data_IF_186582896724
#
_entry.id   IF_186582896724
#
_cell.length_a   1.000
_cell.length_b   1.000
_cell.length_c   1.000
_cell.angle_alpha   90.00
_cell.angle_beta   90.00
_cell.angle_gamma   90.00
#
_symmetry.space_group_name_H-M   'P 1'
#
loop_
_entity.id
_entity.type
_entity.pdbx_description
1 polymer ?
#
# COMPACT_ATOMS: atom_id res chain seq x y z
N UNK A 1 -15.62 -16.14 -12.24
CA UNK A 1 -14.91 -16.44 -11.25
C UNK A 1 -13.57 -16.04 -10.60
N UNK A 2 -13.74 -15.26 -9.51
CA UNK A 2 -12.97 -14.67 -9.13
C UNK A 2 -11.29 -14.70 -8.90
N UNK A 3 -10.74 -14.52 -9.13
CA UNK A 3 -8.91 -14.61 -8.99
C UNK A 3 -9.00 -13.65 -7.67
N UNK A 4 -9.17 -14.98 -6.23
CA UNK A 4 -8.08 -14.63 -4.95
C UNK A 4 -6.21 -14.51 -5.03
N UNK A 5 -6.30 -13.32 -4.87
CA UNK A 5 -4.53 -12.82 -4.46
C UNK A 5 -4.34 -12.21 -3.22
N UNK A 6 -3.60 -12.46 -2.37
CA UNK A 6 -3.46 -11.85 -1.19
C UNK A 6 -1.81 -11.77 -1.00
N UNK A 7 -1.23 -11.13 -1.10
CA UNK A 7 0.59 -11.24 -0.51
C UNK A 7 0.58 -9.63 0.74
N UNK A 8 1.86 -10.33 1.65
CA UNK A 8 2.17 -9.35 2.25
C UNK A 8 4.26 -9.78 2.31
N UNK A 9 4.89 -8.67 2.13
CA UNK A 9 5.72 -8.71 2.35
C UNK A 9 6.30 -7.12 2.60
N UNK A 10 7.80 -7.39 3.87
CA UNK A 10 8.31 -6.51 4.59
C UNK A 10 9.36 -6.00 3.19
N UNK A 11 9.60 -4.20 3.09
CA UNK A 11 10.74 -3.84 2.31
C UNK A 11 11.58 -3.37 3.83
N UNK A 12 12.55 -4.26 3.53
CA UNK A 12 13.55 -3.88 4.35
C UNK A 12 14.81 -3.33 3.51
N UNK A 13 15.72 -2.31 4.35
CA UNK A 13 17.39 -2.11 3.73
C UNK A 13 18.48 -2.85 3.81
N UNK A 14 18.00 -4.20 4.66
CA UNK A 14 18.86 -5.67 4.79
C UNK A 14 19.33 -5.88 3.16
N UNK A 15 18.04 -6.04 1.90
CA UNK A 15 18.20 -6.35 0.71
C UNK A 15 17.99 -5.34 -0.31
N UNK A 16 18.73 -4.19 0.28
CA UNK A 16 19.39 -2.51 -0.73
C UNK A 16 18.04 -1.99 -0.94
N UNK A 17 16.87 -1.99 -0.12
CA UNK A 17 15.45 -1.29 -0.80
C UNK A 17 15.50 0.21 -0.32
N UNK A 18 14.94 0.67 -1.09
CA UNK A 18 14.52 2.63 -0.19
C UNK A 18 13.00 2.39 -0.38
N UNK A 19 12.31 2.97 0.78
CA UNK A 19 10.84 2.86 0.87
C UNK A 19 10.68 4.02 -0.28
N UNK A 20 11.38 5.02 -0.52
CA UNK A 20 11.12 6.56 -1.38
C UNK A 20 11.36 5.87 -3.15
N UNK A 21 12.10 4.84 -3.56
CA UNK A 21 12.25 4.06 -4.25
C UNK A 21 11.47 3.21 -5.02
N UNK A 22 10.66 2.74 -3.55
CA UNK A 22 9.68 1.55 -3.39
C UNK A 22 8.06 2.13 -4.01
N UNK A 23 7.79 3.50 -3.21
CA UNK A 23 6.88 4.06 -3.56
C UNK A 23 6.72 4.82 -4.99
N UNK A 24 7.71 5.65 -5.15
CA UNK A 24 8.24 5.69 -6.82
C UNK A 24 7.19 4.63 -7.76
N UNK A 25 8.13 3.60 -7.51
CA UNK A 25 7.81 2.59 -8.57
C UNK A 25 6.78 2.35 -8.60
N UNK A 26 5.23 1.78 -7.39
CA UNK A 26 4.22 1.94 -7.25
C UNK A 26 3.43 2.84 -7.53
N UNK A 27 3.64 4.11 -7.42
CA UNK A 27 2.88 5.58 -7.75
C UNK A 27 3.21 5.80 -9.43
N UNK A 28 3.82 5.27 -10.15
CA UNK A 28 4.41 5.75 -11.24
C UNK A 28 5.20 7.17 -10.95
N UNK A 29 5.97 7.59 -10.24
CA UNK A 29 5.94 8.92 -9.84
C UNK A 29 7.46 9.24 -9.64
N UNK A 30 8.22 10.47 -9.63
CA UNK A 30 9.25 11.34 -9.27
C UNK A 30 9.06 11.52 -7.93
N UNK A 31 9.79 10.80 -7.21
CA UNK A 31 9.93 11.09 -5.63
C UNK A 31 11.83 11.15 -5.59
N UNK A 32 12.17 12.43 -4.68
CA UNK A 32 13.74 12.42 -4.57
C UNK A 32 13.99 11.46 -3.05
N UNK A 33 14.47 10.84 -2.93
CA UNK A 33 15.86 10.21 -1.65
C UNK A 33 16.14 11.03 -0.89
N UNK A 34 15.90 11.43 0.12
CA UNK A 34 17.02 12.86 1.24
C UNK A 34 18.02 11.65 1.34
N UNK A 35 17.84 10.31 1.56
CA UNK A 35 18.98 9.80 2.16
C UNK A 35 20.43 9.60 1.25
N UNK A 36 19.44 9.04 -0.25
CA UNK A 36 20.43 8.31 -0.95
C UNK A 36 20.70 9.69 -2.17
N UNK A 37 20.59 11.27 -1.71
CA UNK A 37 20.64 12.08 -2.85
C UNK A 37 20.39 12.00 -4.22
N UNK A 38 19.07 11.65 -4.58
CA UNK A 38 19.09 11.02 -5.72
C UNK A 38 17.42 10.81 -6.38
N UNK A 39 16.82 10.97 -7.12
CA UNK A 39 15.17 11.01 -7.91
C UNK A 39 15.90 9.75 -8.30
N UNK A 40 14.22 8.43 -7.73
CA UNK A 40 13.93 8.12 -8.60
C UNK A 40 12.66 8.20 -8.92
N UNK A 41 12.57 8.27 -10.70
CA UNK A 41 12.09 8.72 -11.43
C UNK A 41 11.32 7.44 -12.31
N UNK A 42 9.85 6.75 -11.82
CA UNK A 42 9.25 6.17 -12.40
C UNK A 42 7.76 7.10 -13.54
N UNK A 43 7.96 7.85 -13.24
CA UNK A 43 6.63 8.70 -14.06
C UNK A 43 6.72 8.03 -15.84
N UNK A 44 7.30 7.33 -16.09
CA UNK A 44 7.26 6.79 -17.97
C UNK A 44 6.09 5.59 -17.20
N UNK A 45 6.55 4.79 -16.09
CA UNK A 45 5.28 3.29 -16.11
C UNK A 45 3.85 3.87 -16.16
N UNK A 46 3.09 2.89 -16.93
CA UNK A 46 1.50 2.93 -17.48
C UNK A 46 1.08 1.99 -16.08
N UNK A 47 -0.36 2.16 -16.36
CA UNK A 47 -1.21 1.23 -15.72
C UNK A 47 -1.70 1.82 -14.20
N UNK A 48 -1.23 2.71 -13.78
CA UNK A 48 -1.44 3.16 -12.60
C UNK A 48 -2.74 3.83 -12.68
N UNK A 49 -3.68 3.65 -12.58
CA UNK A 49 -5.58 4.02 -12.20
C UNK A 49 -5.81 4.99 -11.29
N UNK A 50 -5.07 4.85 -10.20
CA UNK A 50 -5.54 5.67 -8.75
C UNK A 50 -4.08 5.52 -7.84
N UNK A 51 -3.58 6.77 -6.96
CA UNK A 51 -2.74 6.66 -6.29
C UNK A 51 -3.18 7.31 -4.93
N UNK A 52 -2.95 7.36 -4.07
CA UNK A 52 -3.37 8.43 -2.25
C UNK A 52 -2.93 7.75 -1.97
N UNK A 53 -2.09 8.74 -0.45
CA UNK A 53 -1.73 8.08 0.81
C UNK A 53 -2.92 8.46 1.75
N UNK A 54 -3.44 7.40 2.53
CA UNK A 54 -4.31 7.75 3.55
C UNK A 54 -3.80 7.89 4.97
N UNK A 55 -4.37 8.53 5.40
CA UNK A 55 -3.41 8.73 7.08
C UNK A 55 -4.66 8.41 7.83
N UNK A 56 -4.13 7.99 9.13
CA UNK A 56 -5.06 7.55 10.67
C UNK A 56 -5.76 8.84 11.31
N UNK A 57 -6.20 8.92 11.60
CA UNK A 57 -6.70 10.00 12.66
C UNK A 57 -5.58 10.46 13.38
N UNK A 58 -5.39 11.97 13.28
CA UNK A 58 -4.03 12.59 14.56
C UNK A 58 -2.42 11.95 13.57
N UNK A 59 -3.09 11.89 12.61
CA UNK A 59 -1.22 11.90 12.57
C UNK A 59 -1.08 13.43 11.12
N UNK A 60 -0.15 13.54 10.73
CA UNK A 60 0.04 14.99 10.58
C UNK A 60 -0.36 15.07 9.43
N UNK A 61 -0.85 16.05 8.74
CA UNK A 61 -1.66 16.30 7.07
C UNK A 61 -0.69 16.31 6.27
N UNK A 62 0.77 16.82 6.64
CA UNK A 62 1.95 16.91 5.52
C UNK A 62 2.45 15.69 5.23
N UNK A 63 1.91 14.44 6.19
CA UNK A 63 2.39 13.16 5.69
C UNK A 63 1.43 12.45 4.47
N UNK A 64 0.76 12.98 4.29
CA UNK A 64 -0.21 12.87 3.22
C UNK A 64 0.51 12.84 2.10
N UNK A 65 1.47 13.94 1.78
CA UNK A 65 2.40 13.97 0.20
C UNK A 65 3.25 12.69 0.51
N UNK A 66 3.60 11.84 -0.62
CA UNK A 66 4.30 10.30 -0.69
C UNK A 66 5.60 10.61 -0.41
N UNK A 67 6.17 12.12 -1.01
CA UNK A 67 7.51 12.16 -0.95
C UNK A 67 8.26 12.56 0.62
N UNK A 68 7.47 13.05 0.95
CA UNK A 68 7.31 13.46 2.86
C UNK A 68 7.44 12.13 4.02
N UNK A 69 6.50 11.51 3.73
CA UNK A 69 5.77 10.21 4.50
C UNK A 69 7.19 9.43 4.59
N UNK A 70 7.81 8.91 2.71
CA UNK A 70 8.54 7.73 2.69
C UNK A 70 10.06 8.20 3.27
N UNK A 71 10.24 9.64 2.82
CA UNK A 71 11.66 10.14 3.43
C UNK A 71 11.39 10.33 5.24
N UNK A 72 10.54 10.77 5.81
CA UNK A 72 10.16 10.60 7.16
C UNK A 72 10.45 9.59 7.72
N UNK A 73 9.91 7.86 7.12
CA UNK A 73 9.80 6.70 7.32
C UNK A 73 12.05 6.63 6.86
N UNK A 74 12.56 7.10 6.20
CA UNK A 74 13.74 6.71 5.93
C UNK A 74 14.68 7.19 6.84
N UNK A 75 14.43 8.66 7.37
CA UNK A 75 15.12 9.24 8.14
C UNK A 75 14.78 8.47 9.90
N UNK A 76 13.67 7.99 10.28
CA UNK A 76 13.39 7.39 11.46
C UNK A 76 13.85 6.26 11.65
N UNK A 77 14.08 5.23 10.38
CA UNK A 77 14.83 4.04 10.74
C UNK A 77 16.44 4.67 10.62
N UNK A 78 17.18 3.98 11.49
CA UNK A 78 19.25 4.35 11.66
C UNK A 78 19.37 2.82 11.27
N UNK A 79 19.05 1.66 11.25
CA UNK A 79 19.90 0.84 10.92
C UNK A 79 19.99 0.53 9.61
N UNK A 80 20.94 -0.22 9.57
CA UNK A 80 21.05 -0.97 8.15
C UNK A 80 20.55 -1.98 7.76
N UNK A 81 19.63 -2.72 8.45
CA UNK A 81 18.85 -3.29 8.37
C UNK A 81 17.66 -3.30 8.72
N UNK A 82 16.83 -2.45 8.77
CA UNK A 82 15.97 -1.34 9.40
C UNK A 82 14.44 -1.74 8.68
N UNK A 83 13.75 -2.34 8.32
CA UNK A 83 12.17 -2.96 8.47
C UNK A 83 12.25 -1.20 7.98
N UNK A 84 11.60 -0.76 6.75
CA UNK A 84 11.06 0.18 6.48
C UNK A 84 9.50 0.01 6.65
N UNK A 85 9.00 -0.69 5.35
CA UNK A 85 7.77 -0.53 5.03
C UNK A 85 7.13 -2.40 5.12
N UNK A 86 5.73 -2.36 5.28
CA UNK A 86 4.92 -3.54 4.65
C UNK A 86 4.54 -3.29 3.76
N UNK A 87 4.78 -4.22 2.37
CA UNK A 87 3.75 -3.89 1.61
C UNK A 87 2.85 -5.31 1.64
N UNK A 88 1.47 -4.57 1.33
CA UNK A 88 0.58 -5.67 0.47
C UNK A 88 0.11 -5.56 -0.54
N UNK A 89 -0.39 -6.72 -1.44
CA UNK A 89 -0.76 -6.67 -2.64
C UNK A 89 -2.03 -7.53 -3.10
N UNK A 90 -2.80 -7.18 -3.35
CA UNK A 90 -4.03 -8.02 -3.73
C UNK A 90 -4.66 -8.13 -5.12
N UNK A 91 -5.48 -9.17 -5.68
CA UNK A 91 -6.13 -9.16 -7.06
C UNK A 91 -7.30 -8.01 -6.64
N UNK A 92 -7.63 -7.55 -7.51
CA UNK A 92 -9.39 -6.70 -7.33
C UNK A 92 -10.07 -7.43 -8.92
N UNK A 93 -11.32 -7.69 -8.96
CA UNK A 93 -12.01 -8.55 -9.99
C UNK A 93 -11.71 -7.78 -11.61
N UNK A 94 -11.46 -8.35 -11.84
CA UNK A 94 -11.73 -7.80 -13.65
C UNK A 94 -12.90 -7.55 -14.07
N UNK A 95 -14.05 -8.21 -13.79
CA UNK A 95 -15.60 -7.88 -13.58
C UNK A 95 -15.90 -6.61 -13.24
N UNK A 96 -14.90 -5.84 -12.57
CA UNK A 96 -15.09 -4.64 -11.87
C UNK A 96 -14.65 -3.23 -12.67
N UNK A 97 -15.70 -2.09 -12.57
CA UNK A 97 -14.77 -1.40 -13.72
C UNK A 97 -13.73 -0.39 -12.35
N UNK A 98 -13.01 -0.07 -12.92
CA UNK A 98 -11.82 1.17 -12.66
C UNK A 98 -12.19 1.71 -11.18
N UNK A 99 -13.48 2.44 -11.41
CA UNK A 99 -13.96 3.27 -9.92
C UNK A 99 -14.85 2.47 -8.89
N UNK A 100 -15.27 1.04 -9.05
CA UNK A 100 -15.33 -0.05 -8.44
C UNK A 100 -14.55 -0.13 -7.80
N UNK A 101 -13.39 -0.74 -8.34
CA UNK A 101 -12.19 -1.62 -7.78
C UNK A 101 -11.47 -0.21 -7.04
N UNK A 102 -11.32 0.57 -7.38
CA UNK A 102 -10.88 2.10 -6.42
C UNK A 102 -11.51 1.86 -5.07
N UNK A 103 -12.66 1.98 -5.09
CA UNK A 103 -13.54 2.30 -4.10
C UNK A 103 -13.30 0.63 -3.20
N UNK A 104 -13.64 -0.05 -3.91
CA UNK A 104 -13.48 -1.41 -3.09
C UNK A 104 -11.64 -1.83 -1.90
N UNK A 105 -10.92 -1.51 -3.16
CA UNK A 105 -9.61 -1.29 -2.31
C UNK A 105 -9.34 -0.38 -1.50
N UNK A 106 -9.89 1.20 -1.67
CA UNK A 106 -9.90 2.14 -0.30
C UNK A 106 -11.16 1.68 0.38
N UNK A 107 -11.84 0.91 0.53
CA UNK A 107 -12.40 1.01 1.62
C UNK A 107 -12.14 -0.08 2.22
N UNK A 108 -11.10 -1.35 1.84
CA UNK A 108 -10.61 -2.51 2.96
C UNK A 108 -9.10 -1.88 3.65
N UNK A 109 -8.56 -0.96 2.29
CA UNK A 109 -7.46 -0.25 3.19
C UNK A 109 -7.35 0.78 4.59
N UNK A 110 -8.74 1.53 4.51
CA UNK A 110 -9.35 2.17 5.61
C UNK A 110 -9.45 1.08 6.51
N UNK A 111 -10.22 0.27 6.33
CA UNK A 111 -10.98 -0.56 7.46
C UNK A 111 -9.71 -1.28 8.15
N UNK A 112 -8.85 -2.01 7.30
CA UNK A 112 -8.39 -3.17 7.75
C UNK A 112 -6.89 -2.43 8.29
N UNK A 113 -6.37 -1.47 7.69
CA UNK A 113 -5.24 -0.80 8.06
C UNK A 113 -5.01 0.66 8.67
N UNK A 114 -5.74 1.50 8.01
CA UNK A 114 -5.46 2.94 8.41
C UNK A 114 -6.54 2.91 9.78
N UNK A 115 -7.66 2.75 10.04
CA UNK A 115 -8.35 2.63 11.44
C UNK A 115 -7.46 2.04 12.47
N UNK A 116 -7.03 1.19 11.94
CA UNK A 116 -5.86 0.22 13.18
C UNK A 116 -4.27 1.09 13.43
N UNK A 117 -4.31 2.59 12.58
CA UNK A 117 -3.26 3.61 13.33
C UNK A 117 -1.55 3.89 12.10
N UNK A 118 -2.09 2.57 10.88
CA UNK A 118 -1.26 2.84 10.42
C UNK A 118 -1.30 4.15 9.26
N UNK A 119 -0.78 4.63 8.61
CA UNK A 119 -0.80 5.78 7.35
C UNK A 119 -0.48 4.28 5.67
N UNK A 120 -1.25 4.53 5.29
CA UNK A 120 -1.03 3.60 3.61
C UNK A 120 -1.04 4.07 2.39
N UNK A 121 0.05 4.06 1.76
CA UNK A 121 0.34 4.49 0.17
C UNK A 121 -0.70 3.87 -0.59
N UNK A 122 -1.70 3.65 -0.97
CA UNK A 122 -2.57 2.71 -1.74
C UNK A 122 -2.25 3.38 -3.26
N UNK A 123 -2.16 1.96 -4.10
CA UNK A 123 -1.93 2.07 -5.76
C UNK A 123 -2.55 1.28 -6.36
N UNK A 124 -3.75 1.73 -7.05
CA UNK A 124 -3.94 0.81 -7.81
C UNK A 124 -4.15 0.53 -9.45
N UNK A 125 -3.93 -0.70 -9.32
CA UNK A 125 -3.04 -0.96 -10.96
C UNK A 125 -4.19 -1.45 -11.84
N UNK A 126 -4.10 -1.19 -13.56
CA UNK A 126 -5.01 -1.68 -13.92
C UNK A 126 -4.01 -2.36 -15.22
N UNK A 127 -3.15 -3.30 -15.12
CA UNK A 127 -2.47 -3.92 -15.77
C UNK A 127 -3.26 -4.87 -16.76
N UNK A 128 -2.53 -5.05 -18.28
CA UNK A 128 -3.02 -6.17 -18.82
C UNK A 128 -2.03 -7.41 -18.94
N UNK A 129 -2.70 -8.48 -18.57
CA UNK A 129 -2.44 -9.89 -18.11
C UNK A 129 -1.44 -10.56 -19.80
N UNK A 130 -1.03 -11.57 -19.32
CA UNK A 130 -0.32 -12.29 -20.55
C UNK A 130 -1.52 -12.84 -21.62
N UNK A 131 -2.65 -13.33 -20.71
CA UNK A 131 -3.52 -13.54 -21.20
C UNK A 131 -4.89 -12.23 -22.53
N UNK A 132 -3.94 -11.22 -22.52
CA UNK A 132 -4.36 -10.12 -22.84
C UNK A 132 -5.90 -9.58 -22.39
N UNK A 133 -6.00 -9.73 -21.05
CA UNK A 133 -7.17 -9.36 -20.21
C UNK A 133 -6.86 -8.67 -19.09
N UNK A 134 -6.93 -7.06 -18.65
CA UNK A 134 -7.13 -7.09 -16.98
C UNK A 134 -6.84 -7.74 -16.08
N UNK A 135 -5.73 -7.30 -15.65
CA UNK A 135 -5.22 -7.96 -14.23
C UNK A 135 -4.94 -7.03 -13.19
N UNK A 136 -6.23 -6.46 -12.83
CA UNK A 136 -6.41 -5.25 -11.91
C UNK A 136 -5.56 -5.61 -10.54
N UNK A 137 -4.80 -4.92 -9.50
CA UNK A 137 -4.94 -5.54 -8.45
C UNK A 137 -4.10 -3.87 -7.72
N UNK A 138 -4.19 -3.58 -6.32
CA UNK A 138 -3.45 -3.11 -5.76
C UNK A 138 -2.42 -3.12 -5.23
N UNK A 139 -1.07 -1.73 -5.12
CA UNK A 139 -0.10 -2.52 -3.98
C UNK A 139 -0.59 -1.16 -3.28
N UNK A 140 -0.34 -1.80 -1.54
CA UNK A 140 -0.24 -0.86 -0.39
C UNK A 140 0.80 -0.83 0.32
N UNK A 141 1.48 0.54 0.32
CA UNK A 141 2.73 0.35 1.24
C UNK A 141 2.23 1.27 2.98
N UNK A 142 2.57 0.39 3.81
CA UNK A 142 2.04 0.42 5.09
C UNK A 142 3.50 0.88 5.65
N UNK A 143 3.38 2.15 6.92
CA UNK A 143 3.61 2.42 8.19
C UNK A 143 4.15 0.89 9.46
N UNK A 144 5.09 1.15 9.77
CA UNK A 144 5.91 0.23 10.51
C UNK A 144 5.96 0.41 11.91
N UNK A 145 5.49 1.85 11.82
CA UNK A 145 5.35 2.55 13.35
C UNK A 145 4.36 3.24 13.24
N UNK A 146 3.76 3.96 14.89
CA UNK A 146 3.16 4.22 15.14
C UNK A 146 3.08 6.26 14.96
N UNK A 147 2.23 6.60 14.60
CA UNK A 147 2.07 8.27 14.31
C UNK A 147 0.87 8.86 15.32
N UNK A 148 2.10 10.15 15.72
CA UNK A 148 0.77 11.18 16.11
C UNK A 148 1.31 12.24 16.24
N UNK A 149 0.88 13.56 16.70
CA UNK A 149 0.89 14.69 16.02
C UNK A 149 2.47 15.11 16.10
N UNK A 150 3.40 14.47 17.00
CA UNK A 150 4.57 14.90 16.89
C UNK A 150 5.58 13.82 15.63
N UNK A 151 4.26 13.55 14.51
CA UNK A 151 5.34 12.19 13.74
C UNK A 151 5.55 10.75 14.35
N UNK A 152 6.43 10.25 13.77
CA UNK A 152 6.63 8.74 13.86
C UNK A 152 6.91 8.65 15.02
N UNK A 153 6.41 7.52 16.10
CA UNK A 153 6.66 6.83 17.19
C UNK A 153 7.43 5.37 17.18
N UNK A 154 6.78 4.53 18.46
CA UNK A 154 7.58 3.52 18.29
C UNK A 154 6.90 2.48 16.70
N UNK A 155 8.12 1.41 17.12
CA UNK A 155 7.85 0.40 15.95
C UNK A 155 6.15 -0.41 16.85
N UNK A 156 4.82 -0.71 15.69
CA UNK A 156 3.78 -1.63 16.28
C UNK A 156 4.48 -3.08 16.14
N UNK A 157 4.99 -4.15 17.04
CA UNK A 157 4.90 -5.27 16.29
C UNK A 157 3.78 -6.04 16.03
N UNK A 158 2.34 -5.77 16.88
CA UNK A 158 1.09 -6.43 16.54
C UNK A 158 0.72 -6.08 15.30
N UNK A 159 1.41 -5.40 14.41
CA UNK A 159 1.30 -5.72 13.02
C UNK A 159 1.92 -6.10 12.07
N UNK A 160 2.89 -6.94 12.82
CA UNK A 160 3.78 -8.26 11.65
C UNK A 160 3.33 -9.57 12.36
N UNK A 161 2.18 -9.70 13.35
CA UNK A 161 1.83 -11.35 13.81
C UNK A 161 1.02 -12.23 12.95
N UNK A 162 1.50 -13.11 12.59
CA UNK A 162 1.15 -14.11 11.94
C UNK A 162 -0.39 -14.46 11.38
N UNK A 163 -1.37 -14.56 12.62
CA UNK A 163 -2.81 -14.61 13.41
C UNK A 163 -3.60 -13.36 12.92
N UNK A 164 -2.89 -12.06 12.33
CA UNK A 164 -3.24 -10.65 11.76
C UNK A 164 -3.42 -10.92 10.28
N UNK A 165 -2.16 -11.61 9.68
CA UNK A 165 -2.17 -11.91 8.30
C UNK A 165 -3.02 -12.77 7.98
N UNK A 166 -3.40 -13.83 8.78
CA UNK A 166 -3.87 -14.83 8.10
C UNK A 166 -5.89 -13.92 8.34
N UNK A 167 -6.11 -12.81 9.61
CA UNK A 167 -7.26 -11.94 9.66
C UNK A 167 -7.48 -11.48 8.10
N UNK A 168 -6.36 -10.99 7.77
CA UNK A 168 -6.31 -9.71 6.28
C UNK A 168 -6.83 -10.95 5.04
N UNK A 169 -6.55 -12.24 4.87
CA UNK A 169 -6.50 -12.80 4.15
C UNK A 169 -7.97 -12.88 3.84
N UNK A 170 -8.62 -13.31 5.03
CA UNK A 170 -9.87 -13.97 5.15
C UNK A 170 -10.62 -12.73 4.91
N UNK A 171 -10.62 -11.94 5.38
CA UNK A 171 -10.84 -10.37 5.61
C UNK A 171 -11.35 -9.78 3.79
N UNK A 172 -10.02 -9.70 3.37
CA UNK A 172 -10.52 -9.40 1.91
C UNK A 172 -11.18 -10.36 1.39
N UNK A 173 -11.12 -11.98 1.29
CA UNK A 173 -11.87 -12.24 0.41
C UNK A 173 -13.30 -12.13 0.73
N UNK A 174 -13.66 -12.07 2.03
CA UNK A 174 -15.14 -11.55 2.38
C UNK A 174 -15.48 -10.42 1.88
N UNK A 175 -14.71 -9.65 1.85
CA UNK A 175 -14.84 -7.83 1.21
C UNK A 175 -15.54 -8.31 -0.04
N UNK A 176 -14.30 -8.78 -0.66
CA UNK A 176 -14.47 -9.00 -1.86
C UNK A 176 -16.00 -9.73 -2.54
N UNK A 177 -16.22 -10.68 -1.94
CA UNK A 177 -17.44 -11.46 -2.07
C UNK A 177 -18.62 -10.30 -1.84
N UNK A 178 -18.46 -9.85 -0.79
CA UNK A 178 -19.81 -9.23 -0.15
C UNK A 178 -19.97 -7.66 -1.42
N UNK A 179 -18.99 -7.28 -1.92
CA UNK A 179 -19.15 -5.96 -2.61
C UNK A 179 -19.46 -6.55 -4.34
N UNK A 180 -18.85 -7.78 -4.53
CA UNK A 180 -19.51 -8.57 -5.95
C UNK A 180 -20.74 -9.17 -5.89
N UNK A 181 -21.60 -9.32 -4.81
CA UNK A 181 -22.83 -9.94 -4.28
C UNK A 181 -23.80 -7.80 -4.57
N UNK A 182 -23.24 -7.19 -3.89
CA UNK A 182 -23.76 -6.49 -4.01
C UNK A 182 -24.17 -4.98 -4.90
N UNK A 183 -22.98 -5.70 -6.26
CA UNK A 183 -22.84 -4.61 -7.80
C UNK A 183 -23.80 -5.98 -8.74
N UNK A 184 -24.58 -6.80 -8.30
CA UNK A 184 -25.22 -8.17 -9.25
C UNK A 184 -23.90 -8.69 -10.03
N UNK A 185 -22.37 -8.65 -9.27
CA UNK A 185 -21.35 -9.76 -10.57
C UNK A 185 -21.29 -10.70 -9.95
N UNK A 186 -21.86 -11.58 -11.46
CA UNK A 186 -21.46 -13.23 -10.78
C UNK A 186 -19.88 -13.80 -10.76
#
# INVERSE_FOLDING_TARGET
MAIYHFSAKVISRANGSSAVAASAYRSASRLHDERLDRHHDFSNKAGVVHSEVMLPDGAPEYLSDRERLWNAVEAAEKRTDAQLAREIEFAIPREMSQEQGIALARDFVRQEFVDRGMIADLNVHWDVGADGMPKPHAHVMLTLREVGEDGFGKKNRDWNRADLLEKWRERWSEHVNQRLAELDID
#
